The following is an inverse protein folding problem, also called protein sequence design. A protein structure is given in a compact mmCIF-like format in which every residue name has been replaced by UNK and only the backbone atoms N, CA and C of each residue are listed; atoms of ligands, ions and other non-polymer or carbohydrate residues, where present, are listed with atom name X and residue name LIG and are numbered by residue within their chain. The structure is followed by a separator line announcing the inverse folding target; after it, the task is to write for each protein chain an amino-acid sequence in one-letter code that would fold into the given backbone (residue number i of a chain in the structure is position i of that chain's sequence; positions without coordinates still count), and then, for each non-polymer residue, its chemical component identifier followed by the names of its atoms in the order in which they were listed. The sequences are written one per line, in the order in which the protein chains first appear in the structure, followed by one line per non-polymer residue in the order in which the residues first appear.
data_IF_466793180344
#
_entry.id   IF_466793180344
#
_cell.length_a   1.000
_cell.length_b   1.000
_cell.length_c   1.000
_cell.angle_alpha   90.00
_cell.angle_beta   90.00
_cell.angle_gamma   90.00
#
_symmetry.space_group_name_H-M   'P 1'
#
loop_
_entity.id
_entity.type
_entity.pdbx_description
1 polymer ?
#
# COMPACT_ATOMS: atom_id res chain seq x y z
N UNK A 1 42.59 7.06 7.11
CA UNK A 1 41.57 6.13 7.31
C UNK A 1 40.33 6.12 6.76
N UNK A 2 40.04 5.49 5.84
CA UNK A 2 39.15 4.96 4.85
C UNK A 2 39.07 3.37 4.41
N UNK A 3 38.70 2.85 5.17
CA UNK A 3 38.47 1.32 5.15
C UNK A 3 37.55 1.18 5.93
N UNK A 4 36.74 1.60 6.46
CA UNK A 4 35.67 0.87 7.55
C UNK A 4 34.14 0.84 7.00
N UNK A 5 33.96 1.20 5.68
CA UNK A 5 32.24 1.34 4.79
C UNK A 5 32.17 -0.06 4.21
N UNK A 6 33.63 -0.87 3.66
CA UNK A 6 33.41 -1.93 3.16
C UNK A 6 33.57 -3.19 3.94
N UNK A 7 32.64 -3.29 5.24
CA UNK A 7 32.66 -4.41 5.74
C UNK A 7 31.23 -4.67 5.92
N UNK A 8 30.64 -4.11 5.69
CA UNK A 8 28.68 -4.53 5.88
C UNK A 8 28.06 -4.84 4.69
N UNK A 9 27.68 -5.88 5.58
CA UNK A 9 26.91 -6.72 4.56
C UNK A 9 25.76 -6.43 3.51
N UNK A 10 25.47 -7.13 2.44
CA UNK A 10 24.46 -6.60 1.38
C UNK A 10 23.13 -6.45 2.05
N UNK A 11 22.29 -7.07 2.82
CA UNK A 11 21.41 -6.45 3.54
C UNK A 11 21.46 -5.30 3.75
N UNK A 12 22.34 -5.00 5.06
CA UNK A 12 22.81 -4.02 5.42
C UNK A 12 22.82 -2.55 4.34
N UNK A 13 23.45 -2.64 3.52
CA UNK A 13 23.38 -1.67 2.78
C UNK A 13 22.33 -1.63 1.82
N UNK A 14 21.41 -2.53 1.70
CA UNK A 14 20.28 -2.63 1.32
C UNK A 14 18.82 -1.64 2.16
N UNK A 15 19.22 -2.02 3.30
CA UNK A 15 18.43 -1.39 4.06
C UNK A 15 18.74 0.10 4.28
N UNK A 16 19.92 0.72 4.28
CA UNK A 16 20.49 2.00 4.46
C UNK A 16 20.01 2.60 3.19
N UNK A 17 19.98 2.08 1.77
CA UNK A 17 19.17 2.73 0.61
C UNK A 17 17.96 2.56 0.62
N UNK A 18 17.34 1.49 1.30
CA UNK A 18 15.89 2.12 1.52
C UNK A 18 15.87 3.03 2.40
N UNK A 19 16.24 3.23 3.55
CA UNK A 19 16.21 3.74 4.82
C UNK A 19 16.46 5.35 4.23
N UNK A 20 17.37 5.57 3.22
CA UNK A 20 17.98 6.96 2.93
C UNK A 20 17.06 7.12 1.63
N UNK A 21 16.85 6.45 0.51
CA UNK A 21 16.30 6.64 -0.31
C UNK A 21 14.87 5.95 -0.87
N UNK A 22 14.15 5.50 0.02
CA UNK A 22 13.13 4.98 -0.17
C UNK A 22 12.46 6.84 0.51
N UNK A 23 12.62 7.25 -0.80
CA UNK A 23 12.05 8.83 -0.69
C UNK A 23 10.85 9.07 0.16
N UNK A 24 10.80 9.78 1.10
CA UNK A 24 9.60 10.02 1.79
C UNK A 24 8.55 10.66 0.72
N UNK A 25 9.10 10.91 0.01
CA UNK A 25 8.16 11.94 -1.53
C UNK A 25 7.69 10.95 -2.28
N UNK A 26 8.39 9.58 -2.86
CA UNK A 26 7.58 8.58 -3.41
C UNK A 26 6.38 7.87 -2.17
N UNK A 27 7.15 7.21 -1.45
CA UNK A 27 5.86 7.17 -0.44
C UNK A 27 4.88 7.90 -0.63
N UNK A 28 4.58 9.23 -0.02
CA UNK A 28 3.75 9.99 -0.16
C UNK A 28 3.07 9.97 -1.52
N UNK A 29 4.01 10.10 -2.88
CA UNK A 29 3.06 9.91 -4.64
C UNK A 29 2.82 8.37 -4.46
N UNK A 30 3.13 7.54 -3.66
CA UNK A 30 2.38 6.37 -4.40
C UNK A 30 1.02 5.85 -2.95
N UNK A 31 0.87 7.11 -1.72
CA UNK A 31 -0.38 7.55 -1.31
C UNK A 31 -1.14 8.47 -1.54
N UNK A 32 -0.90 9.33 -2.56
CA UNK A 32 -2.09 9.97 -3.51
C UNK A 32 -1.95 9.58 -4.47
N UNK A 33 -1.25 8.73 -5.07
CA UNK A 33 -1.70 7.68 -5.81
C UNK A 33 -2.66 6.68 -5.89
N UNK A 34 -2.59 6.13 -4.18
CA UNK A 34 -3.51 5.42 -3.70
C UNK A 34 -4.94 5.81 -3.46
N UNK A 35 -4.80 7.31 -3.52
CA UNK A 35 -5.94 8.10 -2.36
C UNK A 35 -6.90 8.77 -4.07
N UNK A 36 -6.25 8.99 -4.84
CA UNK A 36 -6.62 9.66 -6.14
C UNK A 36 -7.44 8.42 -6.94
N UNK A 37 -6.82 7.09 -6.99
CA UNK A 37 -7.48 6.15 -7.69
C UNK A 37 -8.86 4.93 -6.92
N UNK A 38 -10.21 6.07 -6.91
CA UNK A 38 -11.18 5.59 -6.18
C UNK A 38 -11.61 4.53 -7.08
N UNK A 39 -12.24 3.05 -6.87
CA UNK A 39 -12.75 2.23 -7.25
C UNK A 39 -13.80 2.81 -8.26
N UNK A 40 -13.93 2.81 -9.60
CA UNK A 40 -14.85 2.69 -10.46
C UNK A 40 -15.94 1.08 -10.63
N UNK A 41 -17.08 1.39 -10.80
CA UNK A 41 -18.31 0.10 -11.74
C UNK A 41 -17.56 -0.52 -12.49
N UNK A 42 -16.96 0.38 -13.64
CA UNK A 42 -16.51 0.30 -14.92
C UNK A 42 -15.47 -0.84 -14.91
N UNK A 43 -14.72 -0.82 -13.54
CA UNK A 43 -13.12 -1.95 -13.55
C UNK A 43 -13.76 -3.17 -13.04
N UNK A 44 -12.63 -4.30 -13.76
CA UNK A 44 -12.59 -5.53 -13.02
C UNK A 44 -12.38 -5.37 -11.41
N UNK A 45 -13.66 -5.50 -10.31
CA UNK A 45 -12.89 -5.30 -9.03
C UNK A 45 -12.33 -6.16 -8.30
N UNK A 46 -11.81 -7.18 -8.83
CA UNK A 46 -10.44 -8.21 -8.53
C UNK A 46 -9.30 -7.60 -9.10
N UNK A 47 -8.82 -7.54 -10.16
CA UNK A 47 -7.77 -6.36 -10.75
C UNK A 47 -7.37 -5.31 -9.87
N UNK A 48 -8.16 -4.27 -9.91
CA UNK A 48 -8.01 -3.40 -9.08
C UNK A 48 -8.14 -3.01 -7.32
N UNK A 49 -8.85 -4.36 -6.73
CA UNK A 49 -8.29 -4.70 -5.27
C UNK A 49 -6.69 -5.28 -5.23
N UNK A 50 -6.36 -6.19 -6.46
CA UNK A 50 -5.02 -6.49 -6.39
C UNK A 50 -3.66 -5.66 -6.69
N UNK A 51 -4.31 -4.45 -7.54
CA UNK A 51 -2.87 -3.41 -7.61
C UNK A 51 -2.91 -2.77 -6.85
N UNK A 52 -4.23 -2.14 -5.94
CA UNK A 52 -4.29 -1.49 -4.88
C UNK A 52 -3.17 -2.02 -3.32
N UNK A 53 -4.02 -3.43 -3.47
CA UNK A 53 -3.05 -4.53 -2.48
C UNK A 53 -1.73 -4.12 -2.85
N UNK A 54 -1.33 -4.37 -3.91
CA UNK A 54 -0.11 -4.19 -3.74
C UNK A 54 0.32 -2.82 -4.03
N UNK A 55 0.43 -1.56 -4.08
CA UNK A 55 0.21 -0.42 -3.76
C UNK A 55 0.67 0.01 -2.27
N UNK A 56 -0.70 -0.68 -1.44
CA UNK A 56 -0.48 -0.45 -0.28
C UNK A 56 0.65 -1.44 0.39
N UNK A 57 1.10 -2.71 0.22
CA UNK A 57 2.18 -3.55 0.64
C UNK A 57 3.18 -2.85 0.21
N UNK A 58 3.99 -1.81 -0.64
CA UNK A 58 5.13 -1.48 -1.03
C UNK A 58 4.94 0.14 -0.18
N UNK A 59 3.79 0.69 0.46
CA UNK A 59 3.70 2.02 0.94
C UNK A 59 4.17 1.27 2.65
N UNK A 60 3.10 0.27 3.06
CA UNK A 60 3.78 -0.11 4.21
C UNK A 60 3.74 -1.62 4.40
N UNK A 61 5.00 -2.22 4.92
CA UNK A 61 5.30 -3.95 4.96
C UNK A 61 4.86 -4.48 5.65
N UNK A 62 4.58 -3.63 6.39
CA UNK A 62 3.99 -4.33 7.67
C UNK A 62 2.52 -4.13 8.57
N UNK A 63 1.89 -3.92 7.00
CA UNK A 63 0.18 -3.41 7.43
C UNK A 63 -0.17 -4.94 7.67
N UNK A 64 -1.08 -4.94 8.17
CA UNK A 64 -1.98 -6.43 8.66
C UNK A 64 -2.92 -6.37 7.76
N UNK A 65 -3.69 -7.94 7.17
CA UNK A 65 -4.84 -7.68 6.19
C UNK A 65 -5.93 -7.10 6.91
N UNK A 66 -6.17 -7.01 7.90
CA UNK A 66 -7.41 -6.11 8.45
C UNK A 66 -7.11 -5.06 7.96
N UNK A 67 -6.05 -4.03 8.03
CA UNK A 67 -5.80 -2.61 7.92
C UNK A 67 -5.90 -2.63 6.48
N UNK A 68 -5.43 -3.52 5.79
CA UNK A 68 -5.39 -3.55 4.20
C UNK A 68 -7.07 -3.32 3.62
N UNK A 69 -7.56 -4.30 4.16
CA UNK A 69 -8.96 -4.34 3.66
C UNK A 69 -9.54 -3.40 4.28
N UNK A 70 -9.61 -2.73 5.42
CA UNK A 70 -10.41 -1.10 6.06
C UNK A 70 -9.74 -0.20 4.59
N UNK A 71 -8.56 0.00 4.14
CA UNK A 71 -8.13 0.71 3.58
C UNK A 71 -8.44 1.02 2.17
N UNK A 72 -8.78 -0.29 1.41
CA UNK A 72 -9.33 -0.82 0.36
C UNK A 72 -10.97 -0.21 0.26
N UNK A 73 -11.80 -0.45 1.31
CA UNK A 73 -12.68 -0.05 1.41
C UNK A 73 -13.35 1.72 1.77
N UNK A 74 -12.26 2.09 2.33
CA UNK A 74 -12.11 3.56 1.90
C UNK A 74 -11.99 4.23 0.83
N UNK A 75 -11.52 3.80 -0.57
CA UNK A 75 -11.55 4.11 -1.54
C UNK A 75 -12.31 3.70 -2.37
N UNK A 76 -13.61 2.83 -1.98
CA UNK A 76 -14.86 2.35 -2.57
C UNK A 76 -15.45 3.46 -2.65
N UNK A 77 -16.56 3.63 -3.31
CA UNK A 77 -17.61 5.18 -3.13
C UNK A 77 -18.97 5.09 -3.00
N UNK A 78 -18.79 5.90 -1.49
CA UNK A 78 -19.81 5.31 -0.39
C UNK A 78 -20.99 4.37 -0.23
N UNK A 79 -21.96 4.39 -1.65
CA UNK A 79 -23.03 3.22 -2.20
C UNK A 79 -22.76 2.10 -1.85
N UNK A 80 -21.65 2.30 -2.90
CA UNK A 80 -20.98 0.50 -2.88
C UNK A 80 -20.44 0.22 -1.41
N UNK A 81 -19.51 1.02 -0.81
CA UNK A 81 -18.83 0.59 0.57
C UNK A 81 -20.37 0.25 1.90
N UNK A 82 -21.68 0.77 1.66
CA UNK A 82 -22.30 0.72 2.37
C UNK A 82 -23.36 -0.93 1.46
N UNK A 83 -23.35 -1.18 0.72
CA UNK A 83 -23.44 -2.58 0.12
C UNK A 83 -22.71 -3.63 0.68
N UNK A 84 -21.62 -3.28 0.27
CA UNK A 84 -20.30 -4.55 1.09
C UNK A 84 -20.88 -4.57 2.81
N UNK A 85 -21.02 -3.23 3.03
CA UNK A 85 -20.96 -3.79 4.69
C UNK A 85 -22.52 -4.20 5.28
N UNK A 86 -23.68 -3.88 4.33
CA UNK A 86 -24.90 -4.76 4.73
C UNK A 86 -25.16 -5.73 4.58
N UNK A 87 -23.96 -6.72 3.59
CA UNK A 87 -23.79 -8.38 3.10
C UNK A 87 -23.13 -8.46 3.99
N UNK A 88 -22.28 -8.30 4.82
CA UNK A 88 -20.94 -8.51 5.76
C UNK A 88 -22.01 -8.36 7.18
N UNK A 89 -22.71 -7.75 7.63
CA UNK A 89 -23.63 -7.67 8.82
C UNK A 89 -24.53 -8.64 8.85
N UNK A 90 -24.86 -9.10 7.33
CA UNK A 90 -25.84 -10.17 7.34
C UNK A 90 -25.53 -11.29 7.73
N UNK A 91 -24.39 -12.14 7.95
CA UNK A 91 -23.63 -13.12 8.08
C UNK A 91 -23.07 -13.59 8.82
#
# INVERSE_FOLDING_TARGET
MTELHFRRSWPWWKSQIIQNYSNGTWIWQKTMSFEDDKYSVDEDPYKWCLGQSKRLKAISTQMNIQMRNQKLLTQIPGQLEHAVKCIFNQS
#
